data_IF_422381571782
#
_entry.id   IF_422381571782
#
_cell.length_a   1.000
_cell.length_b   1.000
_cell.length_c   1.000
_cell.angle_alpha   90.00
_cell.angle_beta   90.00
_cell.angle_gamma   90.00
#
_symmetry.space_group_name_H-M   'P 1'
#
loop_
_entity.id
_entity.type
_entity.pdbx_description
1 polymer ?
#
# COMPACT_ATOMS: atom_id res chain seq x y z
N UNK A 1 -21.56 6.13 -24.77
CA UNK A 1 -20.81 6.77 -23.77
C UNK A 1 -20.78 5.39 -22.35
N UNK A 2 -19.47 4.68 -23.05
CA UNK A 2 -19.12 3.32 -22.26
C UNK A 2 -18.25 3.62 -21.28
N UNK A 3 -18.13 3.04 -20.20
CA UNK A 3 -17.65 3.42 -18.83
C UNK A 3 -16.83 2.34 -19.43
N UNK A 4 -15.57 2.64 -20.19
CA UNK A 4 -13.83 1.36 -19.88
C UNK A 4 -14.09 1.15 -18.47
N UNK A 5 -13.85 0.15 -17.99
CA UNK A 5 -13.97 -0.82 -17.11
C UNK A 5 -12.24 0.25 -16.27
N UNK A 6 -12.30 0.77 -15.32
CA UNK A 6 -10.95 1.43 -14.88
C UNK A 6 -10.09 0.17 -14.49
N UNK A 7 -8.79 -0.14 -14.92
CA UNK A 7 -8.11 -1.14 -14.27
C UNK A 7 -7.87 -0.88 -12.62
N UNK A 8 -8.60 -2.20 -12.21
CA UNK A 8 -8.91 -2.14 -10.88
C UNK A 8 -7.85 -2.58 -9.91
N UNK A 9 -6.94 -1.66 -10.39
CA UNK A 9 -5.88 -1.51 -9.41
C UNK A 9 -4.70 -0.10 -9.01
N UNK A 10 -5.68 0.44 -8.86
CA UNK A 10 -5.77 1.79 -8.02
C UNK A 10 -5.45 1.17 -6.64
N UNK A 11 -4.62 1.67 -6.00
CA UNK A 11 -3.64 1.52 -4.47
C UNK A 11 -4.33 1.89 -3.90
N UNK A 12 -5.11 3.20 -4.06
CA UNK A 12 -5.80 4.03 -3.21
C UNK A 12 -7.79 3.64 -3.86
N UNK A 13 -8.05 3.21 -4.39
CA UNK A 13 -8.96 2.85 -4.43
C UNK A 13 -10.16 1.99 -3.04
N UNK A 14 -10.55 2.54 -2.27
CA UNK A 14 -11.02 2.01 -1.23
C UNK A 14 -11.98 1.07 -1.24
N UNK A 15 -11.87 -0.32 -0.83
CA UNK A 15 -12.58 -1.33 -1.42
C UNK A 15 -13.91 -1.40 -0.45
N UNK A 16 -15.53 -2.19 -1.16
CA UNK A 16 -16.72 -1.83 -0.49
C UNK A 16 -17.06 -2.70 0.52
N UNK A 17 -17.38 -2.88 1.70
CA UNK A 17 -17.58 -3.33 2.86
C UNK A 17 -19.03 -4.73 2.07
N UNK A 18 -18.93 -5.82 2.59
CA UNK A 18 -19.82 -6.92 1.83
C UNK A 18 -21.11 -7.39 2.03
N UNK A 19 -20.95 -6.47 3.47
CA UNK A 19 -22.30 -6.30 4.56
C UNK A 19 -23.08 -5.35 4.39
N UNK A 20 -22.19 -4.14 4.26
CA UNK A 20 -23.61 -2.42 4.33
C UNK A 20 -22.96 -1.89 3.45
N UNK A 21 -22.07 -2.31 2.15
CA UNK A 21 -21.43 -1.81 0.90
C UNK A 21 -20.94 -0.45 0.75
N UNK A 22 -20.56 0.31 2.21
CA UNK A 22 -19.98 1.56 2.57
C UNK A 22 -18.41 0.71 1.98
N UNK A 23 -17.47 2.02 1.45
CA UNK A 23 -16.42 2.69 1.74
C UNK A 23 -15.42 2.10 2.70
N UNK A 24 -14.84 1.31 3.00
CA UNK A 24 -13.81 0.77 3.96
C UNK A 24 -12.86 2.04 3.87
N UNK A 25 -12.51 2.01 5.20
CA UNK A 25 -11.47 3.08 6.00
C UNK A 25 -10.78 2.01 7.06
N UNK A 26 -9.55 1.50 7.33
CA UNK A 26 -8.67 1.35 8.10
C UNK A 26 -9.04 1.62 9.15
N UNK A 27 -9.13 0.88 10.26
CA UNK A 27 -8.84 -0.79 10.20
C UNK A 27 -10.46 -1.65 9.53
N UNK A 28 -10.27 -2.63 8.69
CA UNK A 28 -11.18 -3.54 8.40
C UNK A 28 -10.99 -5.11 8.27
N UNK A 29 -11.68 -5.58 7.94
CA UNK A 29 -11.57 -6.81 8.43
C UNK A 29 -11.58 -7.55 6.89
N UNK A 30 -10.54 -8.53 6.71
CA UNK A 30 -10.46 -9.26 5.90
C UNK A 30 -10.92 -10.87 6.26
N UNK A 31 -11.86 -11.45 5.36
CA UNK A 31 -11.96 -13.29 5.91
C UNK A 31 -10.63 -13.81 5.44
N UNK A 32 -9.99 -14.73 6.14
CA UNK A 32 -9.04 -15.81 5.46
C UNK A 32 -9.21 -16.67 4.88
N UNK A 33 -10.23 -16.92 4.49
CA UNK A 33 -10.95 -18.25 4.21
C UNK A 33 -11.90 -18.11 3.54
N UNK A 34 -12.17 -16.71 2.84
CA UNK A 34 -13.44 -16.67 1.39
C UNK A 34 -12.61 -15.88 0.83
N UNK A 35 -13.07 -16.71 -0.80
CA UNK A 35 -12.35 -15.82 -2.08
C UNK A 35 -12.52 -17.11 -2.51
N UNK A 36 -12.57 -16.27 -3.99
CA UNK A 36 -12.27 -15.03 -4.80
C UNK A 36 -13.45 -14.63 -5.27
N UNK A 37 -14.03 -13.39 -4.94
CA UNK A 37 -13.27 -12.41 -4.56
C UNK A 37 -13.35 -11.86 -3.22
N UNK A 38 -11.97 -10.95 -2.33
CA UNK A 38 -11.46 -11.50 -1.35
C UNK A 38 -12.68 -10.31 -0.62
N UNK A 39 -13.51 -11.26 0.77
CA UNK A 39 -14.22 -10.83 1.43
C UNK A 39 -14.22 -10.15 2.68
N UNK A 40 -14.47 -8.83 2.12
CA UNK A 40 -14.18 -7.46 3.16
C UNK A 40 -14.97 -6.91 4.33
N UNK A 41 -15.44 -6.55 5.25
CA UNK A 41 -16.10 -6.27 6.33
C UNK A 41 -15.62 -4.95 7.05
N UNK A 42 -16.01 -4.16 7.38
CA UNK A 42 -15.96 -2.81 7.99
C UNK A 42 -16.10 -3.33 9.60
N UNK A 43 -15.75 -2.91 10.90
CA UNK A 43 -15.79 -3.47 12.16
C UNK A 43 -17.29 -3.52 12.76
N UNK A 44 -18.21 -2.92 11.87
CA UNK A 44 -19.32 -2.85 12.29
C UNK A 44 -20.94 -4.04 12.09
N UNK A 45 -19.47 -4.34 11.08
CA UNK A 45 -21.02 -5.27 10.37
C UNK A 45 -20.13 -6.67 10.70
N UNK A 46 -18.58 -6.81 11.09
CA UNK A 46 -17.98 -7.84 11.45
C UNK A 46 -18.58 -8.38 13.04
N UNK A 47 -18.82 -7.08 13.76
CA UNK A 47 -18.87 -7.67 15.18
C UNK A 47 -20.62 -7.75 15.42
N UNK A 48 -21.61 -7.50 14.65
CA UNK A 48 -22.56 -7.93 14.14
C UNK A 48 -22.84 -9.01 13.76
N UNK A 49 -21.63 -9.83 13.84
CA UNK A 49 -21.97 -11.62 13.12
C UNK A 49 -22.28 -11.52 11.59
N UNK A 50 -22.08 -10.47 10.98
CA UNK A 50 -22.86 -10.60 9.55
C UNK A 50 -21.97 -12.03 9.02
N UNK A 51 -23.47 -12.56 8.46
CA UNK A 51 -22.94 -14.01 7.74
C UNK A 51 -23.63 -13.72 6.15
N UNK A 52 -23.02 -14.51 5.12
CA UNK A 52 -23.61 -14.39 3.68
C UNK A 52 -22.94 -15.61 3.01
N UNK A 53 -23.82 -16.32 2.45
CA UNK A 53 -23.64 -17.18 1.61
C UNK A 53 -22.61 -18.33 2.24
N UNK A 54 -21.52 -18.46 1.72
CA UNK A 54 -20.22 -19.52 2.12
C UNK A 54 -19.24 -18.83 3.27
N UNK A 55 -19.42 -17.09 3.78
CA UNK A 55 -18.81 -16.82 4.93
C UNK A 55 -19.63 -16.83 6.29
N UNK A 56 -18.92 -17.33 7.15
CA UNK A 56 -19.29 -17.93 8.29
C UNK A 56 -18.82 -16.59 9.30
N UNK A 57 -19.47 -16.17 10.67
CA UNK A 57 -18.94 -14.86 11.38
C UNK A 57 -17.65 -15.34 12.66
N UNK A 58 -17.47 -17.23 12.36
CA UNK A 58 -16.34 -18.02 12.91
C UNK A 58 -15.19 -17.96 12.05
N UNK A 59 -15.30 -17.72 10.84
CA UNK A 59 -13.76 -18.03 10.47
C UNK A 59 -12.95 -17.45 10.78
N UNK A 60 -11.46 -17.31 10.46
CA UNK A 60 -10.42 -16.91 10.39
C UNK A 60 -10.18 -15.53 10.08
N UNK A 61 -9.70 -14.66 10.14
CA UNK A 61 -9.88 -13.43 9.40
C UNK A 61 -8.17 -12.37 9.76
N UNK A 62 -8.13 -11.85 9.06
CA UNK A 62 -7.10 -10.77 9.02
C UNK A 62 -7.90 -9.65 9.44
N UNK A 63 -7.04 -8.79 10.13
CA UNK A 63 -6.61 -7.08 10.52
C UNK A 63 -6.19 -6.20 9.58
N UNK A 64 -6.26 -5.71 8.58
CA UNK A 64 -5.96 -4.79 7.78
C UNK A 64 -5.94 -3.45 8.13
N UNK A 65 -4.59 -3.19 7.91
CA UNK A 65 -4.19 -1.66 9.05
C UNK A 65 -3.07 -1.48 8.92
N UNK A 66 -2.68 -0.16 8.62
CA UNK A 66 -1.36 0.53 8.86
C UNK A 66 -0.25 1.31 10.11
N UNK A 67 -0.94 1.01 10.39
CA UNK A 67 -0.80 1.49 11.95
C UNK A 67 0.06 0.52 12.72
N UNK A 68 1.18 -0.01 12.52
CA UNK A 68 2.45 -0.61 12.82
C UNK A 68 3.60 0.22 12.38
N UNK A 69 4.57 -0.46 13.10
CA UNK A 69 6.12 -0.17 12.63
C UNK A 69 6.49 -0.74 11.56
N UNK A 70 7.65 -0.77 10.69
CA UNK A 70 7.78 -1.36 9.73
C UNK A 70 9.83 -1.00 9.39
N UNK A 71 9.98 -0.38 9.08
CA UNK A 71 11.59 0.28 9.49
C UNK A 71 12.45 0.29 10.45
N UNK A 72 11.46 1.37 11.68
CA UNK A 72 11.82 1.75 12.60
C UNK A 72 10.11 2.21 13.76
N UNK A 73 10.76 1.66 14.97
CA UNK A 73 9.48 1.64 15.79
C UNK A 73 8.33 3.05 16.11
N UNK A 74 9.17 4.01 15.78
CA UNK A 74 8.45 4.97 15.56
C UNK A 74 8.13 5.89 14.48
N UNK A 75 8.13 4.61 13.75
CA UNK A 75 7.53 5.17 12.00
C UNK A 75 6.79 3.93 11.56
N UNK A 76 5.12 4.65 11.22
CA UNK A 76 4.35 3.35 11.13
C UNK A 76 4.30 3.24 9.62
N UNK A 77 3.38 1.63 9.00
CA UNK A 77 3.41 1.57 7.57
C UNK A 77 3.36 2.96 6.61
N UNK A 78 1.76 3.49 7.41
CA UNK A 78 1.09 4.75 6.96
C UNK A 78 2.00 6.02 6.86
N UNK A 79 2.74 5.70 7.58
CA UNK A 79 3.95 7.16 7.81
C UNK A 79 4.95 6.71 6.60
N UNK A 80 5.54 5.60 6.72
CA UNK A 80 6.66 5.18 5.39
C UNK A 80 6.01 5.44 4.18
N UNK A 81 4.85 5.21 3.71
CA UNK A 81 4.13 5.86 2.54
C UNK A 81 3.88 7.26 2.73
N UNK A 82 3.25 7.77 3.50
CA UNK A 82 3.12 9.32 3.19
C UNK A 82 4.60 9.99 3.06
N UNK A 83 5.45 9.46 3.48
CA UNK A 83 7.09 10.39 3.48
C UNK A 83 7.50 9.85 2.39
N UNK A 84 7.24 8.85 1.09
CA UNK A 84 7.54 7.99 -0.06
C UNK A 84 6.74 9.26 -1.00
N UNK A 85 5.34 9.56 -0.45
CA UNK A 85 4.40 10.05 -1.29
C UNK A 85 5.02 11.96 -1.26
N UNK A 86 4.65 12.59 -0.35
CA UNK A 86 5.41 13.86 -0.03
C UNK A 86 6.87 14.18 -0.64
N UNK A 87 7.57 13.10 -0.69
CA UNK A 87 9.06 12.99 -1.63
C UNK A 87 8.64 13.42 -2.83
N UNK A 88 8.07 12.18 -3.46
CA UNK A 88 7.39 12.33 -4.68
C UNK A 88 7.17 13.64 -4.83
N UNK A 89 6.14 14.25 -4.25
CA UNK A 89 5.25 15.58 -4.42
C UNK A 89 5.87 16.71 -4.59
N UNK A 90 6.82 16.97 -3.46
CA UNK A 90 7.37 17.93 -3.27
C UNK A 90 9.03 18.49 -3.24
N UNK A 91 9.29 17.00 -4.00
CA UNK A 91 10.93 16.84 -4.58
C UNK A 91 11.86 16.76 -3.49
N UNK A 92 12.92 15.68 -3.75
CA UNK A 92 14.03 15.54 -2.54
C UNK A 92 14.83 17.15 -2.29
N UNK A 93 14.83 16.87 -0.66
CA UNK A 93 15.98 18.27 -0.39
C UNK A 93 14.83 19.68 -0.22
N UNK A 94 13.54 19.39 -0.26
CA UNK A 94 12.26 20.09 0.01
C UNK A 94 11.78 19.56 1.30
N UNK A 95 12.65 19.66 2.34
CA UNK A 95 11.75 18.97 3.82
C UNK A 95 11.08 19.80 4.51
N UNK A 96 11.08 20.96 4.40
CA UNK A 96 10.17 21.84 5.19
C UNK A 96 8.28 21.83 3.98
N UNK A 97 8.56 20.97 2.79
CA UNK A 97 6.90 21.20 2.41
C UNK A 97 6.87 19.66 2.54
N UNK A 98 7.82 18.44 2.47
CA UNK A 98 7.60 17.34 2.46
C UNK A 98 6.77 17.07 4.00
N UNK A 99 7.51 18.00 5.30
CA UNK A 99 7.20 17.80 6.59
C UNK A 99 5.20 18.33 6.85
N UNK A 100 5.26 19.59 6.41
CA UNK A 100 3.93 19.98 5.81
C UNK A 100 2.78 19.09 5.33
N UNK A 101 3.41 18.18 4.31
CA UNK A 101 2.48 17.15 3.87
C UNK A 101 2.19 16.17 4.87
N UNK A 102 3.75 15.90 5.30
CA UNK A 102 3.69 14.36 6.68
C UNK A 102 2.40 14.86 7.59
N UNK A 103 2.42 15.84 8.14
CA UNK A 103 1.29 16.32 9.17
C UNK A 103 1.99 16.05 11.09
N UNK A 104 2.89 14.72 10.52
CA UNK A 104 3.44 13.99 12.02
C UNK A 104 4.44 14.12 12.05
N UNK A 105 5.57 14.53 11.56
CA UNK A 105 6.92 14.60 11.78
C UNK A 105 7.82 16.15 11.27
N UNK A 106 8.84 16.15 12.37
CA UNK A 106 9.69 17.59 11.72
C UNK A 106 10.05 17.26 10.29
N UNK A 107 11.39 18.35 9.59
CA UNK A 107 11.54 17.97 8.80
C UNK A 107 13.18 17.52 8.91
N UNK A 108 13.52 17.31 10.04
CA UNK A 108 14.63 17.25 10.47
C UNK A 108 14.40 15.32 10.47
N UNK A 109 13.41 15.41 11.28
CA UNK A 109 12.95 14.05 11.27
C UNK A 109 12.85 12.99 10.06
N UNK A 110 12.14 13.84 8.91
CA UNK A 110 11.64 13.27 7.18
C UNK A 110 13.13 13.20 7.21
N UNK A 111 14.27 14.38 7.20
CA UNK A 111 15.51 14.00 6.13
C UNK A 111 15.74 12.78 6.74
N UNK A 112 15.82 12.96 8.33
CA UNK A 112 17.13 11.88 9.29
C UNK A 112 16.35 10.33 8.27
N UNK A 113 15.40 9.98 8.61
CA UNK A 113 14.60 9.04 8.25
C UNK A 113 14.76 8.55 6.81
N UNK A 114 14.73 9.44 6.46
CA UNK A 114 14.77 8.82 4.92
C UNK A 114 15.90 8.44 4.29
N UNK A 115 17.09 9.61 4.81
CA UNK A 115 18.30 9.24 4.26
C UNK A 115 19.23 7.65 4.79
N UNK A 116 18.20 7.36 6.50
CA UNK A 116 18.57 6.52 7.26
C UNK A 116 18.35 4.96 5.88
N UNK A 117 16.86 4.98 5.94
CA UNK A 117 16.54 4.11 5.50
C UNK A 117 16.21 3.82 3.98
N UNK A 118 16.40 4.48 3.55
CA UNK A 118 15.65 4.71 1.86
C UNK A 118 17.02 4.62 0.86
N UNK A 119 18.11 5.73 1.65
CA UNK A 119 19.08 5.77 0.70
C UNK A 119 20.28 5.95 0.91
N UNK A 120 21.10 5.24 2.48
CA UNK A 120 22.11 5.45 2.55
C UNK A 120 22.08 3.49 3.78
N UNK A 121 20.66 3.16 3.13
CA UNK A 121 20.76 1.34 3.29
C UNK A 121 20.84 0.63 2.39
N UNK A 122 22.24 0.02 2.64
CA UNK A 122 22.96 -1.25 1.73
C UNK A 122 22.02 -2.17 1.20
N UNK A 123 21.08 -2.95 2.20
CA UNK A 123 19.51 -3.53 1.64
C UNK A 123 18.93 -2.98 0.48
N UNK A 124 18.55 -1.69 0.61
CA UNK A 124 17.47 -1.04 -0.40
C UNK A 124 18.58 -0.79 -1.68
N UNK A 125 19.41 -0.16 -1.82
CA UNK A 125 20.10 0.17 -2.61
C UNK A 125 20.87 -1.12 -3.52
N UNK A 126 20.96 -2.26 -2.81
CA UNK A 126 21.12 -3.32 -3.53
C UNK A 126 19.99 -4.20 -4.12
N UNK A 127 18.97 -4.07 -3.74
CA UNK A 127 17.35 -4.44 -4.26
C UNK A 127 16.91 -3.75 -5.00
N UNK A 128 17.35 -2.30 -5.12
CA UNK A 128 16.90 -1.46 -5.92
C UNK A 128 17.54 -1.32 -7.55
N UNK A 129 18.84 -1.81 -7.42
CA UNK A 129 20.05 -2.35 -8.47
C UNK A 129 19.27 -3.39 -8.91
N UNK A 130 19.08 -4.52 -8.37
CA UNK A 130 18.40 -5.55 -8.50
C UNK A 130 17.60 -5.69 -9.64
N UNK A 131 16.50 -4.66 -8.63
CA UNK A 131 15.18 -4.86 -9.58
C UNK A 131 14.91 -3.90 -10.93
N UNK A 132 16.17 -2.79 -10.92
CA UNK A 132 16.11 -1.82 -12.22
C UNK A 132 17.12 -3.01 -13.42
N UNK A 133 17.96 -4.12 -12.88
CA UNK A 133 18.90 -4.83 -13.82
C UNK A 133 17.71 -5.72 -14.58
N UNK A 134 16.41 -6.26 -13.51
CA UNK A 134 15.35 -7.35 -14.07
C UNK A 134 14.62 -6.64 -15.21
N UNK A 135 14.16 -5.39 -14.70
CA UNK A 135 13.13 -4.89 -15.86
C UNK A 135 13.68 -4.14 -17.28
N UNK A 136 15.26 -4.51 -17.14
CA UNK A 136 16.02 -3.63 -18.31
C UNK A 136 16.14 -5.58 -18.86
N UNK A 137 16.55 -6.14 -18.26
CA UNK A 137 16.50 -7.40 -18.65
C UNK A 137 14.67 -7.93 -19.62
N UNK A 138 14.16 -7.96 -19.11
CA UNK A 138 12.34 -7.75 -19.75
C UNK A 138 12.31 -7.03 -20.83
N UNK A 139 12.72 -6.15 -20.60
CA UNK A 139 12.38 -4.96 -21.97
C UNK A 139 13.68 -5.24 -23.68
N UNK A 140 14.48 -6.10 -22.80
CA UNK A 140 16.16 -6.48 -23.62
C UNK A 140 15.27 -7.89 -24.77
N UNK A 141 14.41 -8.81 -23.48
CA UNK A 141 13.72 -9.71 -23.98
C UNK A 141 12.67 -9.32 -25.63
N UNK A 142 12.26 -8.27 -24.53
CA UNK A 142 10.84 -7.76 -25.85
C UNK A 142 11.40 -7.30 -27.19
N UNK A 143 12.32 -6.83 -27.23
CA UNK A 143 12.95 -6.31 -28.70
C UNK A 143 13.95 -7.92 -29.72
N UNK A 144 13.52 -8.45 -29.32
CA UNK A 144 14.55 -9.66 -29.90
C UNK A 144 12.88 -10.78 -30.75
N UNK A 145 12.07 -9.89 -31.37
CA UNK A 145 10.97 -10.90 -32.35
C UNK A 145 10.80 -10.11 -33.46
N UNK A 146 11.21 -9.82 -34.53
CA UNK A 146 10.42 -10.34 -35.89
C UNK A 146 11.09 -11.16 -37.02
N UNK A 147 11.21 -12.37 -36.95
CA UNK A 147 11.86 -13.09 -38.28
C UNK A 147 11.29 -12.34 -39.17
N UNK A 148 11.63 -12.36 -40.36
CA UNK A 148 11.34 -12.23 -41.66
C UNK A 148 9.65 -12.68 -42.14
#
# INVERSE_FOLDING_TARGET
>A
MERLASFSNDPFDKPPCRGCSSYLTEPYVKCAECGPPPFLLCLQCFTRGFEYKKHQSDHTYEIMTSDFPVLDPNWTAQEEMALLEAVMDCGFGNWQDVANQMCTKSKEECEKHYMKHFINNPLFASTLLNLKQAEEAQHNENSHSFPP
#
